data_IF_785128623809
#
_entry.id   IF_785128623809
#
_cell.length_a   1.000
_cell.length_b   1.000
_cell.length_c   1.000
_cell.angle_alpha   90.00
_cell.angle_beta   90.00
_cell.angle_gamma   90.00
#
_symmetry.space_group_name_H-M   'P 1'
#
loop_
_entity.id
_entity.type
_entity.pdbx_description
1 polymer ?
#
# COMPACT_ATOMS: atom_id res chain seq x y z
N UNK A 1 15.82 -9.18 -4.42
CA UNK A 1 15.40 -9.73 -3.34
C UNK A 1 13.94 -10.72 -2.63
N UNK A 2 13.24 -10.25 -2.57
CA UNK A 2 11.83 -11.06 -2.59
C UNK A 2 11.67 -12.71 -3.87
N UNK A 3 11.42 -11.84 -5.02
CA UNK A 3 11.74 -12.84 -6.18
C UNK A 3 12.90 -13.69 -6.28
N UNK A 4 13.82 -13.13 -5.37
CA UNK A 4 14.95 -14.06 -5.74
C UNK A 4 15.38 -15.18 -5.02
N UNK A 5 14.51 -14.44 -3.75
CA UNK A 5 14.65 -15.43 -2.59
C UNK A 5 13.59 -16.68 -2.15
N UNK A 6 12.62 -16.70 -3.21
CA UNK A 6 11.09 -17.37 -3.04
C UNK A 6 10.63 -17.40 -4.42
N UNK A 7 11.10 -17.22 -5.48
CA UNK A 7 10.56 -17.88 -6.89
C UNK A 7 9.65 -17.41 -7.34
N UNK A 8 8.66 -16.42 -7.20
CA UNK A 8 6.86 -15.66 -6.82
C UNK A 8 6.82 -15.18 -7.97
N UNK A 9 8.16 -14.51 -8.71
CA UNK A 9 7.60 -13.06 -9.57
C UNK A 9 7.64 -13.65 -11.05
N UNK A 10 7.45 -14.76 -11.63
CA UNK A 10 6.90 -15.37 -12.76
C UNK A 10 5.58 -15.11 -12.85
N UNK A 11 4.96 -14.34 -13.12
CA UNK A 11 3.47 -14.52 -13.46
C UNK A 11 2.75 -15.79 -13.90
N UNK A 12 2.75 -16.46 -13.03
CA UNK A 12 1.78 -17.77 -13.55
C UNK A 12 0.64 -17.44 -12.70
N UNK A 13 -0.54 -17.62 -13.81
CA UNK A 13 -1.93 -16.99 -13.69
C UNK A 13 -2.61 -18.13 -12.53
N UNK A 14 -1.83 -18.99 -12.10
CA UNK A 14 -2.37 -20.15 -10.69
C UNK A 14 -2.36 -19.12 -9.75
N UNK A 15 -1.57 -18.16 -9.39
CA UNK A 15 -1.45 -17.55 -8.61
C UNK A 15 -2.44 -16.48 -7.78
N UNK A 16 -3.57 -15.71 -8.82
CA UNK A 16 -4.18 -14.89 -9.12
C UNK A 16 -6.03 -15.56 -8.20
N UNK A 17 -6.48 -17.01 -7.69
CA UNK A 17 -7.12 -17.36 -7.94
C UNK A 17 -7.48 -17.77 -6.31
N UNK A 18 -6.65 -17.53 -5.59
CA UNK A 18 -6.58 -17.31 -4.13
C UNK A 18 -6.58 -16.50 -3.27
N UNK A 19 -6.33 -15.33 -3.73
CA UNK A 19 -6.11 -13.63 -2.63
C UNK A 19 -7.40 -12.77 -2.92
N UNK A 20 -7.96 -13.22 -1.97
CA UNK A 20 -9.02 -11.93 -1.64
C UNK A 20 -8.82 -10.32 -1.12
N UNK A 21 -7.65 -10.29 -1.65
CA UNK A 21 -7.07 -9.30 -1.20
C UNK A 21 -8.00 -7.59 -2.06
N UNK A 22 -8.53 -6.91 -0.52
CA UNK A 22 -9.19 -5.33 -1.26
C UNK A 22 -7.58 -4.37 -0.99
N UNK A 23 -7.18 -4.21 -2.49
CA UNK A 23 -5.78 -3.42 -1.87
C UNK A 23 -6.80 -2.16 -2.54
N UNK A 24 -5.82 -0.95 -2.23
CA UNK A 24 -6.31 0.38 -2.60
C UNK A 24 -5.73 0.40 -4.13
N UNK A 25 -6.68 1.03 -5.03
CA UNK A 25 -6.62 1.38 -6.40
C UNK A 25 -6.94 2.49 -6.71
N UNK A 26 -6.00 3.27 -7.49
CA UNK A 26 -6.15 5.00 -7.65
C UNK A 26 -6.80 4.87 -9.02
N UNK A 27 -7.80 5.40 -9.31
CA UNK A 27 -8.88 5.37 -10.58
C UNK A 27 -8.50 7.16 -10.76
N UNK A 28 -9.28 7.66 -12.10
CA UNK A 28 -8.51 8.69 -12.64
C UNK A 28 -9.18 10.02 -12.17
N UNK A 29 -10.73 9.43 -11.76
CA UNK A 29 -11.47 10.69 -11.39
C UNK A 29 -11.53 11.42 -9.76
N UNK A 30 -12.00 12.38 -9.84
CA UNK A 30 -11.44 13.43 -8.99
C UNK A 30 -11.14 13.22 -7.27
N UNK A 31 -10.60 13.66 -6.47
CA UNK A 31 -10.62 13.68 -4.76
C UNK A 31 -9.20 12.51 -4.92
N UNK A 32 -8.15 12.58 -5.87
CA UNK A 32 -6.74 11.78 -6.21
C UNK A 32 -6.14 12.14 -4.60
N UNK A 33 -5.89 13.46 -4.48
CA UNK A 33 -5.14 13.38 -2.75
C UNK A 33 -5.96 13.03 -1.44
N UNK A 34 -7.21 12.87 -1.52
CA UNK A 34 -7.74 12.09 -0.33
C UNK A 34 -7.70 10.71 -0.60
N UNK A 35 -8.02 10.05 -2.27
CA UNK A 35 -8.07 8.61 -2.35
C UNK A 35 -6.52 8.44 -1.93
N UNK A 36 -5.80 9.23 -2.61
CA UNK A 36 -3.95 8.45 -2.28
C UNK A 36 -4.00 8.64 -0.87
N UNK A 37 -4.26 9.56 0.25
CA UNK A 37 -3.84 9.96 1.37
C UNK A 37 -4.65 8.51 1.87
N UNK A 38 -5.66 8.10 1.99
CA UNK A 38 -6.58 7.03 2.66
C UNK A 38 -6.16 5.40 2.21
N UNK A 39 -5.61 5.84 0.93
CA UNK A 39 -5.00 4.28 0.41
C UNK A 39 -3.70 4.01 0.90
N UNK A 40 -2.89 5.03 1.21
CA UNK A 40 -1.42 5.00 1.85
C UNK A 40 -1.76 4.38 3.38
N UNK A 41 -2.80 5.06 4.18
CA UNK A 41 -3.31 4.60 5.54
C UNK A 41 -3.89 3.30 5.54
N UNK A 42 -4.39 2.92 4.45
CA UNK A 42 -4.92 1.39 4.14
C UNK A 42 -3.74 0.48 3.88
N UNK A 43 -2.65 1.08 3.48
CA UNK A 43 -1.41 0.09 2.34
C UNK A 43 -0.50 -0.22 3.94
N UNK A 44 -0.48 0.30 5.44
CA UNK A 44 -0.16 0.48 6.56
C UNK A 44 -0.08 -1.29 6.99
N UNK A 45 -1.69 -1.28 7.32
CA UNK A 45 -1.76 -2.11 7.96
C UNK A 45 -1.19 -3.80 6.88
N UNK A 46 -1.19 -3.51 5.50
CA UNK A 46 -0.75 -4.17 5.05
C UNK A 46 1.05 -4.51 5.24
N UNK A 47 1.63 -3.42 5.00
CA UNK A 47 2.79 -3.45 5.14
C UNK A 47 3.37 -3.92 6.42
N UNK A 48 2.37 -3.65 7.70
CA UNK A 48 2.70 -4.66 8.97
C UNK A 48 2.73 -5.95 8.87
N UNK A 49 1.61 -6.53 7.91
CA UNK A 49 1.48 -8.41 8.02
C UNK A 49 3.37 -8.45 7.00
N UNK A 50 3.55 -8.20 6.15
CA UNK A 50 4.60 -8.13 5.06
C UNK A 50 5.76 -7.74 6.18
N UNK A 51 6.03 -6.97 7.10
CA UNK A 51 7.08 -7.00 7.83
C UNK A 51 7.24 -7.85 8.79
N UNK A 52 6.16 -8.81 9.73
CA UNK A 52 5.74 -9.96 10.54
C UNK A 52 6.66 -11.35 9.37
N UNK A 53 5.62 -11.32 7.84
CA UNK A 53 6.40 -12.10 7.10
C UNK A 53 7.68 -12.33 6.62
N UNK A 54 8.14 -11.38 6.23
CA UNK A 54 9.47 -10.84 5.20
C UNK A 54 10.51 -10.90 5.95
N UNK A 55 10.58 -11.52 7.45
CA UNK A 55 11.83 -11.48 8.54
C UNK A 55 12.99 -10.81 8.26
N UNK A 56 13.53 -12.02 6.62
CA UNK A 56 14.86 -11.33 6.37
C UNK A 56 15.26 -9.98 6.15
N UNK A 57 14.14 -8.97 6.00
CA UNK A 57 14.18 -8.16 5.34
C UNK A 57 13.41 -6.92 6.20
N UNK A 58 12.86 -7.22 7.22
CA UNK A 58 12.19 -6.87 8.31
C UNK A 58 13.04 -5.36 8.58
N UNK A 59 14.10 -4.29 8.92
CA UNK A 59 13.90 -3.33 9.17
C UNK A 59 14.43 -2.32 7.74
N UNK A 60 14.10 -2.88 6.39
CA UNK A 60 13.96 -2.65 5.07
C UNK A 60 12.16 -2.01 5.30
N UNK A 61 11.37 -2.84 5.97
CA UNK A 61 10.08 -3.11 5.62
C UNK A 61 9.55 -1.78 6.82
N UNK A 62 9.88 -2.03 7.82
CA UNK A 62 10.18 -1.20 8.77
C UNK A 62 10.36 0.19 8.68
N UNK A 63 11.12 0.94 7.60
CA UNK A 63 11.93 1.65 7.37
C UNK A 63 10.39 2.28 5.66
N UNK A 64 10.17 1.37 5.05
CA UNK A 64 8.89 1.80 4.18
C UNK A 64 7.38 1.99 5.12
N UNK A 65 7.20 1.23 6.19
CA UNK A 65 5.77 1.66 7.13
C UNK A 65 6.11 2.78 7.71
N UNK A 66 6.77 3.11 7.79
CA UNK A 66 7.15 4.71 8.49
C UNK A 66 7.38 5.86 7.65
N UNK A 67 7.89 5.38 6.43
CA UNK A 67 7.94 6.32 5.18
C UNK A 67 6.83 6.55 4.90
N UNK A 68 6.18 5.33 4.26
CA UNK A 68 4.39 5.28 4.07
C UNK A 68 3.20 5.69 4.78
N UNK A 69 3.73 6.21 6.18
CA UNK A 69 2.52 7.06 7.11
C UNK A 69 3.23 8.18 7.18
N UNK A 70 4.53 8.24 6.89
CA UNK A 70 4.63 9.78 6.80
C UNK A 70 4.61 10.81 5.52
N UNK A 71 3.82 10.20 4.82
CA UNK A 71 3.73 10.16 3.07
C UNK A 71 2.28 10.69 3.22
N UNK A 72 1.87 9.63 3.97
CA UNK A 72 -0.33 8.98 4.03
C UNK A 72 -0.54 10.83 4.76
N UNK A 73 1.07 11.21 5.73
CA UNK A 73 0.05 12.37 6.84
C UNK A 73 0.48 13.78 5.96
N UNK A 74 1.76 13.54 5.11
CA UNK A 74 1.91 14.99 4.37
C UNK A 74 0.83 15.01 3.15
N UNK A 75 0.21 14.02 2.30
CA UNK A 75 -0.48 14.19 1.34
C UNK A 75 -2.10 14.72 1.81
N UNK A 76 -2.12 14.25 3.22
CA UNK A 76 -3.36 14.29 4.25
C UNK A 76 -3.43 15.63 4.57
N UNK A 77 -2.60 16.53 4.63
CA UNK A 77 -2.30 17.97 4.72
C UNK A 77 -2.59 18.64 3.29
N UNK A 78 -2.18 17.79 2.33
CA UNK A 78 -2.73 19.08 0.81
C UNK A 78 -4.16 18.54 0.39
N UNK A 79 -4.70 18.12 1.28
CA UNK A 79 -6.77 17.90 0.67
C UNK A 79 -6.81 18.93 1.59
N UNK A 80 -7.90 19.43 1.06
CA UNK A 80 -9.04 20.67 1.02
C UNK A 80 -9.27 20.32 2.59
N UNK A 81 -10.11 19.33 2.38
CA UNK A 81 -10.48 18.79 4.04
C UNK A 81 -9.84 17.55 4.46
N UNK A 82 -8.87 17.58 5.33
CA UNK A 82 -8.25 16.29 6.03
C UNK A 82 -9.39 15.20 6.53
N UNK A 83 -10.13 15.73 7.16
CA UNK A 83 -11.20 15.13 7.45
C UNK A 83 -11.78 14.02 6.93
N UNK A 84 -11.88 14.10 5.48
CA UNK A 84 -12.64 13.39 4.99
C UNK A 84 -11.56 12.13 4.29
N UNK A 85 -10.63 11.98 4.47
CA UNK A 85 -9.22 10.86 4.78
C UNK A 85 -10.16 9.78 5.46
N UNK A 86 -10.34 8.83 4.71
CA UNK A 86 -10.27 7.91 5.72
C UNK A 86 -9.30 7.20 5.79
N UNK A 87 -9.23 6.63 7.50
CA UNK A 87 -7.67 5.78 7.75
C UNK A 87 -8.90 4.75 8.82
N UNK A 88 -8.11 3.42 8.27
CA UNK A 88 -8.82 2.18 8.86
C UNK A 88 -8.70 2.52 10.77
N UNK A 89 -9.80 2.12 11.43
CA UNK A 89 -9.56 2.05 13.11
C UNK A 89 -9.23 0.93 13.10
N UNK A 90 -8.31 0.72 14.77
CA UNK A 90 -7.56 -0.44 15.16
C UNK A 90 -8.72 -1.66 15.05
N UNK A 91 -10.04 -1.98 15.15
CA UNK A 91 -10.77 -2.60 15.10
C UNK A 91 -10.71 -3.49 13.24
N UNK A 92 -10.84 -2.54 12.38
CA UNK A 92 -10.51 -3.14 10.83
C UNK A 92 -9.06 -3.39 10.71
N UNK A 93 -8.24 -2.58 11.34
CA UNK A 93 -6.92 -3.22 11.29
C UNK A 93 -6.73 -4.77 11.73
N UNK A 94 -6.48 -5.11 12.60
CA UNK A 94 -6.85 -6.17 13.58
C UNK A 94 -7.71 -7.32 12.61
N UNK A 95 -9.13 -7.23 12.23
CA UNK A 95 -9.62 -8.28 11.21
C UNK A 95 -9.01 -8.18 10.12
N UNK A 96 -8.36 -7.43 9.63
CA UNK A 96 -8.07 -7.34 8.20
C UNK A 96 -6.41 -8.13 8.33
N UNK A 97 -5.52 -8.05 9.62
CA UNK A 97 -4.51 -8.76 10.06
C UNK A 97 -4.59 -10.35 10.40
N UNK A 98 -5.89 -10.48 10.82
CA UNK A 98 -5.85 -11.91 11.66
C UNK A 98 -6.54 -12.91 9.76
N UNK A 99 -7.79 -11.87 9.24
CA UNK A 99 -7.71 -12.37 7.52
C UNK A 99 -6.25 -12.93 6.90
N UNK A 100 -5.43 -12.42 7.04
CA UNK A 100 -4.30 -12.65 6.36
C UNK A 100 -3.21 -13.73 6.83
N UNK A 101 -3.14 -13.59 8.33
CA UNK A 101 -2.62 -14.70 9.17
C UNK A 101 -3.34 -15.98 9.24
N UNK A 102 -4.40 -16.51 8.67
CA UNK A 102 -4.91 -17.63 8.57
C UNK A 102 -4.65 -18.22 7.52
N UNK A 103 -3.63 -17.96 6.68
CA UNK A 103 -3.47 -18.31 5.83
C UNK A 103 -2.40 -19.22 5.73
N UNK A 104 -2.68 -20.36 5.03
CA UNK A 104 -1.17 -21.67 4.34
C UNK A 104 0.34 -20.93 4.16
N UNK A 105 1.41 -20.87 5.00
CA UNK A 105 2.80 -20.55 4.87
C UNK A 105 3.02 -20.27 2.84
N UNK A 106 3.04 -20.75 2.58
CA UNK A 106 2.75 -20.73 0.33
C UNK A 106 2.13 -19.57 0.14
N UNK A 107 0.57 -19.57 0.67
CA UNK A 107 -0.26 -18.42 0.43
C UNK A 107 0.94 -17.27 1.27
N UNK A 108 1.23 -17.12 2.03
CA UNK A 108 1.86 -16.08 3.11
C UNK A 108 3.02 -14.94 1.88
N UNK A 109 3.65 -16.23 1.37
CA UNK A 109 4.97 -15.40 0.00
C UNK A 109 4.23 -15.01 -0.83
N UNK A 110 2.92 -15.61 -1.22
CA UNK A 110 2.25 -14.82 -2.27
C UNK A 110 1.85 -13.38 -2.04
N UNK A 111 0.83 -13.86 -0.88
CA UNK A 111 0.25 -12.23 -0.69
C UNK A 111 1.12 -11.55 -0.26
N UNK A 112 2.61 -11.71 0.04
CA UNK A 112 3.48 -10.68 0.02
C UNK A 112 3.74 -10.40 -0.89
N UNK A 113 3.98 -10.87 -1.60
CA UNK A 113 4.49 -10.46 -3.08
C UNK A 113 3.71 -9.93 -4.19
N UNK A 114 2.06 -10.12 -4.04
CA UNK A 114 1.23 -9.08 -4.59
C UNK A 114 1.07 -7.63 -3.69
N UNK A 115 0.93 -7.92 -2.34
CA UNK A 115 1.14 -6.42 -1.55
C UNK A 115 1.98 -5.48 -2.24
N UNK A 116 3.49 -6.12 -1.89
CA UNK A 116 4.64 -5.39 -2.22
C UNK A 116 4.46 -4.31 -3.97
N UNK A 117 3.70 -5.80 -4.61
CA UNK A 117 3.76 -5.57 -6.40
C UNK A 117 2.76 -4.49 -6.25
N UNK A 118 1.75 -4.80 -6.01
CA UNK A 118 0.57 -3.06 -5.99
C UNK A 118 0.70 -2.13 -4.99
N UNK A 119 1.46 -2.42 -4.03
CA UNK A 119 2.14 -0.91 -3.42
C UNK A 119 2.94 -0.43 -4.24
N UNK A 120 4.18 -1.05 -5.26
CA UNK A 120 4.87 -0.06 -6.05
C UNK A 120 3.98 0.40 -7.13
N UNK A 121 2.92 -0.27 -7.43
CA UNK A 121 2.13 -0.12 -8.58
C UNK A 121 1.60 1.50 -8.44
N UNK A 122 0.63 1.42 -6.50
CA UNK A 122 0.08 2.69 -5.95
C UNK A 122 1.59 4.09 -6.14
N UNK A 123 2.42 3.23 -5.47
CA UNK A 123 3.20 4.68 -5.79
C UNK A 123 3.71 5.07 -6.53
N UNK A 124 3.69 4.70 -7.67
CA UNK A 124 4.02 5.25 -9.08
C UNK A 124 3.17 5.87 -9.30
N UNK A 125 1.44 5.74 -9.19
CA UNK A 125 0.34 6.94 -9.53
C UNK A 125 1.13 7.66 -8.57
N UNK A 126 0.79 7.94 -7.36
CA UNK A 126 1.30 9.01 -6.22
C UNK A 126 2.12 9.86 -6.30
N UNK A 127 3.23 9.03 -6.88
CA UNK A 127 4.50 10.23 -7.46
C UNK A 127 3.87 11.37 -8.90
N UNK A 128 3.18 10.59 -9.57
CA UNK A 128 2.34 10.81 -10.82
C UNK A 128 1.80 12.19 -10.62
N UNK A 129 0.87 11.77 -9.66
CA UNK A 129 -0.19 12.96 -8.91
C UNK A 129 0.44 13.90 -8.50
N UNK A 130 1.10 14.21 -7.13
CA UNK A 130 1.62 14.61 -6.40
C UNK A 130 3.01 15.38 -7.10
N UNK A 131 3.81 14.92 -7.94
CA UNK A 131 4.50 15.82 -9.41
C UNK A 131 3.36 16.65 -10.41
N UNK A 132 2.29 16.06 -10.67
CA UNK A 132 1.18 17.17 -11.38
C UNK A 132 0.45 18.15 -10.58
N UNK A 133 0.50 17.98 -9.28
CA UNK A 133 -0.19 19.25 -8.59
C UNK A 133 0.99 20.24 -8.08
N UNK A 134 2.30 19.83 -7.79
CA UNK A 134 3.41 20.55 -7.78
C UNK A 134 3.16 21.81 -9.17
N UNK A 135 3.65 21.16 -10.35
CA UNK A 135 3.39 22.20 -11.66
C UNK A 135 1.94 23.11 -11.82
N UNK A 136 0.88 22.34 -11.63
CA UNK A 136 -0.17 23.00 -11.73
C UNK A 136 0.06 24.70 -10.73
N UNK A 137 0.10 24.03 -9.49
CA UNK A 137 0.59 25.07 -8.44
C UNK A 137 1.69 26.32 -8.54
N UNK A 138 2.60 25.42 -8.87
CA UNK A 138 3.84 26.47 -9.86
C UNK A 138 3.54 27.69 -10.94
N UNK A 139 2.32 26.97 -12.05
CA UNK A 139 2.28 27.74 -12.83
C UNK A 139 1.16 28.73 -12.58
N UNK A 140 0.28 28.64 -11.35
CA UNK A 140 -0.22 29.54 -10.90
C UNK A 140 0.07 30.93 -9.63
N UNK A 141 1.96 31.36 -10.27
CA UNK A 141 2.39 32.49 -9.96
C UNK A 141 2.36 33.29 -10.99
#
# INVERSE_FOLDING_TARGET
QMCEKFTVCENSMEMLVQNNLNLPKVTEEDGCLRKLSSGLFTFQTYLEYVQETFTSERQKVESLCYSTKHLATTIRQMVINPDEVIIPDSATQKSLLAKLKSDKTWIEKITTHLILRDFTSFMEKTVRAVRYLKNTRSISV
#
